data_IF_648089716750
#
_entry.id   IF_648089716750
#
_cell.length_a   1.000
_cell.length_b   1.000
_cell.length_c   1.000
_cell.angle_alpha   90.00
_cell.angle_beta   90.00
_cell.angle_gamma   90.00
#
_symmetry.space_group_name_H-M   'P 1'
#
loop_
_entity.id
_entity.type
_entity.pdbx_description
1 polymer ?
#
# COMPACT_ATOMS: atom_id res chain seq x y z
N UNK A 1 54.06 -3.94 19.49
CA UNK A 1 55.28 -4.83 18.90
C UNK A 1 54.25 -5.66 17.59
N UNK A 2 54.53 -4.63 16.54
CA UNK A 2 55.15 -5.63 15.30
C UNK A 2 55.98 -6.38 14.97
N UNK A 3 55.82 -7.56 14.38
CA UNK A 3 57.40 -8.01 13.26
C UNK A 3 56.60 -9.61 13.26
N UNK A 4 56.66 -10.01 11.63
CA UNK A 4 56.73 -11.01 10.73
C UNK A 4 57.42 -12.23 11.08
N UNK A 5 56.92 -13.19 10.31
CA UNK A 5 58.11 -14.30 9.85
C UNK A 5 57.52 -15.60 10.17
N UNK A 6 57.24 -16.81 9.77
CA UNK A 6 57.33 -17.01 8.10
C UNK A 6 57.29 -18.18 7.79
N UNK A 7 56.48 -18.71 7.00
CA UNK A 7 56.79 -20.03 5.87
C UNK A 7 56.66 -21.21 6.37
N UNK A 8 55.48 -22.30 5.54
CA UNK A 8 56.19 -23.31 5.39
C UNK A 8 54.71 -24.54 5.09
N UNK A 9 54.78 -24.89 4.05
CA UNK A 9 53.92 -25.88 3.86
C UNK A 9 52.78 -26.01 3.23
N UNK A 10 52.26 -26.54 1.92
CA UNK A 10 51.27 -27.01 1.53
C UNK A 10 50.46 -27.93 2.38
N UNK A 11 49.22 -28.13 2.76
CA UNK A 11 47.92 -29.40 2.69
C UNK A 11 46.59 -28.65 2.13
N UNK A 12 46.39 -29.24 0.83
CA UNK A 12 45.43 -29.68 0.60
C UNK A 12 44.17 -30.40 1.46
N UNK A 13 43.70 -30.03 2.32
CA UNK A 13 42.66 -30.52 3.11
C UNK A 13 41.01 -30.79 2.31
N UNK A 14 41.34 -32.20 2.01
CA UNK A 14 39.96 -32.39 1.49
C UNK A 14 38.88 -32.29 3.38
N UNK A 15 38.16 -32.23 2.67
CA UNK A 15 36.86 -31.98 4.13
C UNK A 15 36.16 -34.10 3.98
N UNK A 16 36.47 -34.25 4.80
CA UNK A 16 35.87 -35.71 4.49
C UNK A 16 34.61 -35.83 5.48
N UNK A 17 33.19 -35.90 4.86
CA UNK A 17 32.01 -35.66 5.33
C UNK A 17 31.79 -37.09 6.50
N UNK A 18 32.44 -36.78 7.99
CA UNK A 18 31.44 -37.94 8.46
C UNK A 18 30.25 -37.95 9.20
N UNK A 19 30.27 -38.85 8.80
CA UNK A 19 28.42 -39.39 9.15
C UNK A 19 28.27 -39.39 10.29
N UNK A 20 28.12 -38.39 11.51
CA UNK A 20 27.27 -39.01 12.69
C UNK A 20 26.32 -38.84 12.94
N UNK A 21 25.98 -40.74 12.79
CA UNK A 21 25.22 -41.61 13.30
C UNK A 21 24.79 -41.43 14.83
N UNK A 22 23.82 -40.45 15.33
CA UNK A 22 23.51 -40.46 16.22
C UNK A 22 22.24 -40.94 16.31
N UNK A 23 21.72 -41.76 16.78
CA UNK A 23 20.50 -42.51 16.95
C UNK A 23 19.97 -41.21 17.77
N UNK A 24 18.41 -40.97 17.41
CA UNK A 24 17.83 -40.06 18.66
C UNK A 24 17.36 -40.67 19.81
N UNK A 25 17.54 -40.42 20.63
CA UNK A 25 16.86 -40.15 21.86
C UNK A 25 15.41 -40.39 22.12
N UNK A 26 14.82 -41.92 22.54
CA UNK A 26 13.46 -41.61 22.34
C UNK A 26 12.62 -40.80 22.94
N UNK A 27 11.47 -39.88 21.86
CA UNK A 27 11.29 -38.65 21.92
C UNK A 27 9.75 -39.53 22.86
N UNK A 28 9.84 -39.46 23.72
CA UNK A 28 8.46 -40.07 24.51
C UNK A 28 8.59 -38.47 25.67
N UNK A 29 7.76 -37.63 24.78
CA UNK A 29 7.62 -36.08 25.18
C UNK A 29 7.52 -34.92 24.47
N UNK A 30 6.89 -35.90 23.31
CA UNK A 30 6.12 -34.23 22.80
C UNK A 30 5.15 -33.56 23.64
N UNK A 31 5.40 -32.09 23.78
CA UNK A 31 4.21 -31.83 24.30
C UNK A 31 2.99 -31.93 23.60
N UNK A 32 1.58 -32.38 24.17
CA UNK A 32 0.01 -32.43 23.68
C UNK A 32 0.24 -31.41 22.75
N UNK A 33 -0.08 -31.50 21.81
CA UNK A 33 -0.70 -30.34 20.30
C UNK A 33 -1.54 -29.49 21.34
N UNK A 34 -1.07 -28.54 20.95
CA UNK A 34 -1.80 -27.27 21.48
C UNK A 34 -3.26 -27.26 21.49
N UNK A 35 -4.35 -27.67 20.45
CA UNK A 35 -5.16 -27.14 19.81
C UNK A 35 -5.89 -28.29 18.80
N UNK A 36 -7.14 -29.04 19.54
CA UNK A 36 -8.22 -29.17 19.71
C UNK A 36 -9.39 -28.83 20.19
N UNK A 37 -10.36 -27.90 19.43
CA UNK A 37 -11.68 -28.65 19.19
C UNK A 37 -11.33 -28.88 17.76
N UNK A 38 -12.39 -29.33 17.08
CA UNK A 38 -12.33 -28.69 15.00
C UNK A 38 -13.39 -28.01 15.38
N UNK A 39 -12.94 -26.93 14.69
CA UNK A 39 -13.97 -25.67 14.55
C UNK A 39 -15.49 -26.23 13.19
N UNK A 40 -16.89 -26.73 14.13
CA UNK A 40 -17.35 -27.20 13.18
C UNK A 40 -17.67 -26.47 11.91
N UNK A 41 -16.98 -26.44 11.11
CA UNK A 41 -17.87 -26.19 9.60
C UNK A 41 -18.51 -26.87 8.75
N UNK A 42 -19.87 -26.84 8.20
CA UNK A 42 -20.40 -26.68 7.00
C UNK A 42 -20.43 -26.37 5.95
N UNK A 43 -20.43 -26.94 4.91
CA UNK A 43 -20.43 -26.56 3.21
C UNK A 43 -21.55 -27.47 2.86
N UNK A 44 -22.78 -26.78 2.79
CA UNK A 44 -23.62 -28.12 2.03
C UNK A 44 -24.12 -27.40 0.59
N UNK A 45 -25.26 -28.34 0.23
CA UNK A 45 -25.91 -27.59 -1.37
C UNK A 45 -26.88 -26.85 -0.94
N UNK A 46 -26.63 -26.00 -2.22
CA UNK A 46 -27.67 -24.23 -1.87
C UNK A 46 -28.99 -24.72 -1.04
N UNK A 47 -29.63 -25.51 -1.94
CA UNK A 47 -31.11 -25.80 -0.90
C UNK A 47 -31.21 -26.02 0.18
N UNK A 48 -30.20 -27.02 0.43
CA UNK A 48 -30.17 -27.98 1.84
C UNK A 48 -29.48 -26.58 2.79
N UNK A 49 -28.63 -25.98 2.48
CA UNK A 49 -27.94 -24.92 3.28
C UNK A 49 -29.55 -24.22 3.76
N UNK A 50 -30.03 -23.06 2.49
CA UNK A 50 -30.96 -22.54 2.67
C UNK A 50 -32.04 -22.77 3.49
N UNK A 51 -32.66 -24.24 3.49
CA UNK A 51 -33.71 -25.00 4.29
C UNK A 51 -33.37 -24.93 5.52
N UNK A 52 -31.75 -25.53 5.90
CA UNK A 52 -31.69 -25.26 7.34
C UNK A 52 -31.53 -23.95 8.13
N UNK A 53 -31.01 -23.33 7.41
CA UNK A 53 -30.69 -22.01 7.86
C UNK A 53 -32.77 -21.35 8.51
N UNK A 54 -33.02 -21.34 7.56
CA UNK A 54 -34.64 -21.20 7.49
C UNK A 54 -35.18 -21.57 8.64
N UNK A 55 -35.39 -23.32 8.97
CA UNK A 55 -35.45 -23.48 10.38
C UNK A 55 -34.34 -23.43 11.17
N UNK A 56 -33.61 -22.99 11.20
CA UNK A 56 -32.89 -22.65 12.73
C UNK A 56 -33.52 -21.63 13.04
N UNK A 57 -33.63 -20.31 12.07
CA UNK A 57 -34.79 -18.87 12.66
C UNK A 57 -35.57 -19.20 12.88
N UNK A 58 -36.45 -20.22 12.13
CA UNK A 58 -37.91 -20.61 13.02
C UNK A 58 -37.86 -21.13 14.41
N UNK A 59 -37.14 -22.09 14.56
CA UNK A 59 -36.93 -22.72 16.10
C UNK A 59 -36.61 -21.96 17.25
N UNK A 60 -37.89 -22.40 18.19
CA UNK A 60 -38.29 -21.35 19.02
C UNK A 60 -36.83 -21.69 20.30
N UNK A 61 -36.71 -20.76 20.72
CA UNK A 61 -35.00 -20.43 21.67
C UNK A 61 -33.69 -20.75 21.03
N UNK A 62 -33.50 -21.23 19.77
CA UNK A 62 -32.16 -20.96 18.73
C UNK A 62 -32.03 -19.67 18.65
N UNK A 63 -30.70 -19.37 18.88
CA UNK A 63 -29.92 -18.32 18.75
C UNK A 63 -29.22 -18.63 17.69
N UNK A 64 -29.24 -17.23 16.45
CA UNK A 64 -28.22 -17.53 14.90
C UNK A 64 -27.77 -16.29 15.00
N UNK A 65 -26.62 -16.89 14.70
CA UNK A 65 -26.19 -15.17 14.20
C UNK A 65 -25.25 -15.31 12.31
N UNK A 66 -25.56 -14.31 11.41
CA UNK A 66 -25.20 -14.19 10.32
C UNK A 66 -24.23 -12.83 10.29
N UNK A 67 -23.46 -13.04 8.94
CA UNK A 67 -22.25 -11.89 9.11
C UNK A 67 -22.07 -12.09 7.84
N UNK A 68 -21.32 -10.94 7.43
CA UNK A 68 -21.44 -10.23 6.58
C UNK A 68 -19.73 -9.52 6.28
N UNK A 69 -19.38 -9.25 5.17
CA UNK A 69 -18.03 -8.51 4.18
C UNK A 69 -18.51 -7.67 3.32
N UNK A 70 -18.32 -6.05 3.57
CA UNK A 70 -18.39 -5.55 2.39
C UNK A 70 -17.13 -4.86 2.19
N UNK A 71 -16.83 -4.91 0.52
CA UNK A 71 -15.67 -4.08 0.08
C UNK A 71 -16.03 -3.12 -0.91
N UNK A 72 -15.82 -1.80 -1.09
CA UNK A 72 -16.22 -0.75 -1.60
C UNK A 72 -15.29 -0.42 -2.36
N UNK A 73 -14.41 -0.83 -3.89
CA UNK A 73 -13.59 -0.14 -4.66
C UNK A 73 -12.38 0.58 -3.69
N UNK A 74 -11.31 -0.30 -2.91
CA UNK A 74 -10.14 -0.07 -2.07
C UNK A 74 -9.73 0.99 -1.17
N UNK A 75 -10.83 1.29 -0.93
CA UNK A 75 -11.32 2.25 0.17
C UNK A 75 -11.65 1.96 1.58
N UNK A 76 -13.11 1.08 0.91
CA UNK A 76 -13.97 1.51 1.75
C UNK A 76 -14.38 -0.69 2.25
N UNK A 77 -13.98 -0.85 3.20
CA UNK A 77 -14.03 -1.98 3.97
C UNK A 77 -14.75 -1.58 5.43
N UNK A 78 -15.84 -3.31 5.52
CA UNK A 78 -16.68 -3.47 6.29
C UNK A 78 -16.93 -4.52 6.86
N UNK A 79 -17.22 -4.91 8.02
CA UNK A 79 -17.86 -6.25 8.87
C UNK A 79 -18.91 -5.60 9.37
N UNK A 80 -20.04 -7.29 9.08
CA UNK A 80 -21.08 -7.06 10.25
C UNK A 80 -21.34 -8.34 10.92
N UNK A 81 -22.25 -8.39 12.06
CA UNK A 81 -22.68 -9.43 12.61
C UNK A 81 -24.36 -9.04 12.76
N UNK A 82 -24.77 -9.85 12.44
CA UNK A 82 -26.50 -9.54 13.12
C UNK A 82 -27.06 -11.15 13.89
N UNK A 83 -27.50 -10.87 15.13
CA UNK A 83 -27.99 -12.33 15.97
C UNK A 83 -29.53 -11.97 16.24
N UNK A 84 -30.40 -13.48 15.65
CA UNK A 84 -31.74 -13.71 15.40
C UNK A 84 -31.64 -14.50 16.79
N UNK A 85 -33.13 -14.19 17.63
CA UNK A 85 -33.58 -15.69 18.87
C UNK A 85 -34.70 -15.68 18.42
N UNK A 86 -35.19 -16.98 17.64
CA UNK A 86 -36.08 -17.32 16.95
C UNK A 86 -36.92 -16.41 16.19
N UNK A 87 -36.09 -16.29 15.31
CA UNK A 87 -37.00 -15.15 14.16
C UNK A 87 -36.57 -13.82 14.28
N UNK A 88 -36.52 -13.81 15.47
CA UNK A 88 -36.29 -11.71 15.79
C UNK A 88 -34.69 -11.57 16.01
N UNK A 89 -34.78 -10.30 15.40
CA UNK A 89 -33.34 -9.28 15.14
C UNK A 89 -33.02 -9.33 17.10
N UNK A 90 -32.28 -9.80 17.40
CA UNK A 90 -31.80 -8.95 18.94
C UNK A 90 -30.27 -8.35 19.48
N UNK A 91 -29.71 -8.23 18.15
CA UNK A 91 -28.14 -7.43 18.22
C UNK A 91 -28.14 -7.56 16.82
N UNK A 92 -27.55 -6.49 16.73
CA UNK A 92 -26.46 -6.03 15.66
C UNK A 92 -25.22 -4.92 15.32
N UNK A 93 -24.00 -5.04 15.37
CA UNK A 93 -23.04 -4.91 15.32
C UNK A 93 -22.32 -4.41 14.06
N UNK A 94 -21.35 -3.84 13.79
CA UNK A 94 -20.76 -3.27 12.32
C UNK A 94 -19.42 -2.58 12.84
N UNK A 95 -18.26 -3.21 11.61
CA UNK A 95 -16.48 -2.09 12.19
C UNK A 95 -16.50 -1.83 10.98
N UNK A 96 -15.71 -0.41 11.18
CA UNK A 96 -14.63 -0.39 9.99
C UNK A 96 -13.33 -0.68 9.59
N UNK A 97 -12.74 -1.59 8.98
CA UNK A 97 -11.74 -1.81 8.98
C UNK A 97 -10.49 -1.19 8.19
N UNK A 98 -9.31 -1.90 8.08
CA UNK A 98 -8.19 -0.61 7.05
C UNK A 98 -8.64 -1.07 5.91
N UNK A 99 -8.73 0.57 4.98
CA UNK A 99 -8.97 0.60 3.82
C UNK A 99 -8.10 -0.74 2.61
N UNK A 100 -7.25 -1.31 3.00
CA UNK A 100 -6.52 -2.43 2.65
C UNK A 100 -6.93 -3.68 2.49
N UNK A 101 -7.67 -4.09 4.07
CA UNK A 101 -8.59 -5.15 4.41
C UNK A 101 -8.85 -6.14 2.88
N UNK A 102 -8.76 -7.04 2.83
CA UNK A 102 -9.44 -7.77 1.59
C UNK A 102 -10.76 -8.54 2.16
N UNK A 103 -11.91 -8.55 1.58
CA UNK A 103 -13.26 -9.04 1.48
C UNK A 103 -13.08 -10.44 2.68
N UNK A 104 -12.07 -11.32 2.91
CA UNK A 104 -12.04 -12.16 3.12
C UNK A 104 -11.62 -11.95 5.01
N UNK A 105 -10.65 -11.09 4.90
CA UNK A 105 -10.91 -10.07 6.35
C UNK A 105 -11.69 -9.56 6.66
N UNK A 106 -12.62 -8.95 6.12
CA UNK A 106 -13.89 -8.62 6.25
C UNK A 106 -14.65 -9.53 6.87
N UNK A 107 -15.20 -10.88 6.28
CA UNK A 107 -16.11 -11.47 6.47
C UNK A 107 -15.43 -12.67 8.23
N UNK A 108 -14.07 -13.11 7.87
CA UNK A 108 -13.42 -13.61 9.17
C UNK A 108 -13.24 -12.98 10.23
N UNK A 109 -13.82 -11.17 10.67
CA UNK A 109 -14.05 -10.09 11.32
C UNK A 109 -15.15 -10.39 11.74
N UNK A 110 -16.63 -10.37 10.88
CA UNK A 110 -17.94 -11.02 11.74
C UNK A 110 -18.24 -12.17 11.91
N UNK A 111 -17.35 -13.06 11.62
CA UNK A 111 -17.50 -14.30 12.21
C UNK A 111 -16.69 -13.94 13.77
N UNK A 112 -15.80 -13.59 13.82
CA UNK A 112 -14.91 -13.80 15.10
C UNK A 112 -15.86 -12.79 15.80
N UNK A 113 -16.16 -11.48 15.87
CA UNK A 113 -16.74 -10.54 16.76
C UNK A 113 -18.27 -11.25 17.11
N UNK A 114 -18.91 -12.33 15.76
CA UNK A 114 -19.95 -13.27 16.23
C UNK A 114 -19.46 -14.27 17.70
N UNK A 115 -18.42 -14.64 17.46
CA UNK A 115 -18.08 -15.97 18.30
C UNK A 115 -17.66 -14.80 19.89
N UNK A 116 -16.97 -13.83 19.57
CA UNK A 116 -16.57 -13.19 20.95
C UNK A 116 -17.93 -12.62 21.52
N UNK A 117 -19.07 -12.44 20.91
CA UNK A 117 -20.31 -11.69 21.45
C UNK A 117 -21.09 -13.26 21.91
N UNK A 118 -21.01 -14.33 21.59
CA UNK A 118 -21.59 -15.10 22.10
C UNK A 118 -20.69 -15.62 23.22
N UNK A 119 -19.66 -15.72 23.44
CA UNK A 119 -18.81 -16.12 24.30
C UNK A 119 -19.37 -15.15 25.45
N UNK A 120 -19.58 -13.75 25.51
CA UNK A 120 -19.71 -12.64 26.53
C UNK A 120 -21.30 -12.71 26.73
N UNK A 121 -21.80 -13.68 26.09
CA UNK A 121 -23.53 -13.76 26.38
C UNK A 121 -23.61 -15.11 27.64
N UNK A 122 -22.35 -15.89 28.50
CA UNK A 122 -22.17 -16.67 29.10
C UNK A 122 -23.84 -17.58 29.37
N UNK A 123 -23.68 -19.02 28.28
CA UNK A 123 -24.77 -20.06 28.69
C UNK A 123 -24.35 -20.73 28.37
N UNK A 124 -25.19 -22.06 28.50
CA UNK A 124 -24.82 -23.33 27.60
C UNK A 124 -25.87 -23.60 26.37
N UNK A 125 -25.98 -22.85 25.90
CA UNK A 125 -26.91 -22.73 24.28
C UNK A 125 -26.05 -23.20 23.41
N UNK A 126 -26.63 -23.71 22.53
CA UNK A 126 -25.68 -24.07 21.17
C UNK A 126 -26.12 -22.81 20.29
N UNK A 127 -25.09 -22.66 19.22
CA UNK A 127 -25.21 -21.51 18.40
C UNK A 127 -24.80 -21.79 16.92
N UNK A 128 -25.71 -21.02 16.47
CA UNK A 128 -25.02 -21.29 15.14
C UNK A 128 -24.52 -20.06 13.89
N UNK A 129 -23.17 -19.88 13.57
CA UNK A 129 -23.00 -18.74 12.44
C UNK A 129 -23.32 -19.28 11.03
N UNK A 130 -23.88 -18.23 10.58
CA UNK A 130 -23.93 -18.22 9.33
C UNK A 130 -22.97 -17.42 8.95
N UNK A 131 -22.40 -17.62 7.30
CA UNK A 131 -21.83 -16.78 6.36
C UNK A 131 -22.11 -17.57 4.91
N UNK A 132 -21.99 -15.92 4.50
CA UNK A 132 -21.94 -16.62 2.65
C UNK A 132 -20.97 -16.95 1.97
N UNK A 133 -19.42 -16.61 3.13
CA UNK A 133 -17.87 -16.74 2.32
C UNK A 133 -17.74 -18.14 2.38
N UNK A 134 -17.90 -18.94 1.58
CA UNK A 134 -17.44 -20.46 1.40
C UNK A 134 -15.53 -20.19 1.58
N UNK A 135 -15.00 -19.51 1.34
CA UNK A 135 -13.31 -19.04 1.55
C UNK A 135 -13.31 -19.04 3.26
N UNK A 136 -14.25 -18.40 4.04
CA UNK A 136 -13.95 -18.26 5.61
C UNK A 136 -14.59 -19.82 6.28
N UNK A 137 -15.35 -20.49 5.76
CA UNK A 137 -15.30 -21.80 6.35
C UNK A 137 -13.94 -22.82 5.83
N UNK A 138 -13.41 -22.43 4.72
CA UNK A 138 -12.58 -23.39 4.01
C UNK A 138 -11.07 -23.31 5.09
N UNK A 139 -11.00 -21.95 5.25
CA UNK A 139 -9.59 -21.03 5.87
C UNK A 139 -10.23 -22.18 7.33
N UNK A 140 -11.11 -21.92 8.29
CA UNK A 140 -11.15 -22.46 9.15
C UNK A 140 -11.30 -23.84 9.29
N UNK A 141 -11.83 -24.60 8.59
CA UNK A 141 -11.46 -26.01 8.42
C UNK A 141 -10.22 -26.65 8.28
N UNK A 142 -9.07 -25.43 7.77
CA UNK A 142 -7.87 -25.76 7.37
C UNK A 142 -7.33 -25.44 7.84
N UNK A 143 -6.00 -26.40 8.85
CA UNK A 143 -5.18 -26.31 9.73
C UNK A 143 -4.35 -25.14 9.04
N UNK A 144 -3.94 -25.42 8.23
CA UNK A 144 -2.67 -24.84 7.30
C UNK A 144 -2.91 -22.96 7.22
N UNK A 145 -4.63 -23.12 7.36
CA UNK A 145 -4.99 -21.80 6.16
C UNK A 145 -5.52 -21.24 7.85
N UNK A 146 -5.76 -21.45 8.59
CA UNK A 146 -6.04 -20.83 10.15
C UNK A 146 -4.52 -20.40 10.30
N UNK A 147 -3.62 -21.36 10.47
CA UNK A 147 -2.29 -20.73 11.12
C UNK A 147 -1.67 -19.28 10.38
N UNK A 148 -2.10 -19.06 8.80
CA UNK A 148 -1.88 -17.98 8.51
C UNK A 148 -2.64 -16.85 8.60
N UNK A 149 -3.90 -16.73 9.06
CA UNK A 149 -4.67 -16.06 9.55
C UNK A 149 -5.03 -15.72 10.72
N UNK A 150 -4.38 -14.34 11.59
CA UNK A 150 -4.47 -13.98 12.70
C UNK A 150 -5.97 -14.47 13.27
N UNK A 151 -7.42 -13.67 12.56
CA UNK A 151 -8.32 -13.76 12.77
C UNK A 151 -9.50 -14.99 13.11
N UNK A 152 -8.82 -15.92 11.67
CA UNK A 152 -9.19 -17.29 12.20
C UNK A 152 -8.01 -18.47 13.46
N UNK A 153 -7.46 -18.15 13.45
CA UNK A 153 -6.16 -18.36 14.53
C UNK A 153 -7.08 -17.70 16.31
N UNK A 154 -7.89 -16.45 16.07
CA UNK A 154 -8.66 -15.94 17.25
C UNK A 154 -9.55 -16.92 17.58
N UNK A 155 -10.68 -17.08 16.52
CA UNK A 155 -11.64 -18.01 16.09
C UNK A 155 -11.33 -18.88 16.85
N UNK A 156 -10.36 -20.08 16.11
CA UNK A 156 -10.04 -21.24 17.14
C UNK A 156 -10.00 -20.92 18.57
N UNK A 157 -9.16 -20.18 18.92
CA UNK A 157 -8.93 -19.78 20.29
C UNK A 157 -10.03 -19.79 21.41
N UNK A 158 -10.97 -18.49 20.82
CA UNK A 158 -12.16 -18.29 20.93
C UNK A 158 -12.92 -19.96 21.63
N UNK A 159 -13.28 -20.62 20.43
CA UNK A 159 -14.13 -21.67 20.12
C UNK A 159 -13.21 -22.47 21.16
N UNK A 160 -12.19 -22.67 21.70
CA UNK A 160 -11.69 -23.72 22.82
C UNK A 160 -12.04 -23.83 23.94
N UNK A 161 -12.42 -22.28 24.01
CA UNK A 161 -13.25 -21.86 25.49
C UNK A 161 -14.48 -22.57 25.88
N UNK A 162 -15.10 -22.46 24.58
CA UNK A 162 -16.73 -23.01 24.57
C UNK A 162 -17.16 -24.49 23.06
N UNK A 163 -16.37 -25.58 23.98
CA UNK A 163 -16.25 -26.69 22.80
C UNK A 163 -17.22 -27.20 22.45
N UNK A 164 -17.85 -27.54 20.90
CA UNK A 164 -18.95 -28.14 20.48
C UNK A 164 -20.19 -27.19 20.60
N UNK A 165 -20.19 -26.09 20.93
CA UNK A 165 -21.08 -25.56 21.43
C UNK A 165 -21.49 -23.86 20.21
N UNK A 166 -20.74 -23.90 19.46
CA UNK A 166 -20.47 -23.25 17.95
C UNK A 166 -20.62 -23.88 16.87
N UNK A 167 -21.81 -24.35 15.81
CA UNK A 167 -21.21 -24.34 14.11
C UNK A 167 -21.16 -23.20 13.60
N UNK A 168 -20.15 -23.00 12.49
CA UNK A 168 -20.15 -22.13 11.59
C UNK A 168 -20.63 -22.68 10.03
N UNK A 169 -21.86 -22.39 9.07
CA UNK A 169 -22.31 -22.79 7.88
C UNK A 169 -22.40 -22.29 6.48
N UNK A 170 -22.57 -22.51 6.02
CA UNK A 170 -22.58 -21.61 4.46
C UNK A 170 -23.95 -21.56 4.71
N UNK A 171 -23.98 -20.13 3.61
CA UNK A 171 -25.65 -20.24 3.24
C UNK A 171 -25.39 -18.94 1.85
N UNK A 172 -26.44 -19.34 0.96
CA UNK A 172 -26.58 -18.81 -0.16
C UNK A 172 -26.23 -17.51 0.16
N UNK A 173 -25.36 -16.45 -0.52
CA UNK A 173 -25.53 -15.23 -0.85
C UNK A 173 -26.70 -14.77 -1.80
N UNK A 174 -27.29 -13.70 -1.41
CA UNK A 174 -28.39 -13.08 -1.93
C UNK A 174 -29.71 -13.44 -2.09
N UNK A 175 -30.43 -12.72 -1.96
CA UNK A 175 -32.32 -12.48 -1.89
C UNK A 175 -33.10 -13.88 -1.14
N UNK A 176 -32.16 -14.45 -0.61
CA UNK A 176 -32.75 -15.80 -0.33
C UNK A 176 -33.26 -15.97 1.07
N UNK A 177 -32.76 -15.51 2.04
CA UNK A 177 -32.87 -15.59 3.77
C UNK A 177 -32.43 -13.99 4.22
N UNK A 178 -33.85 -13.23 4.51
CA UNK A 178 -33.73 -12.41 5.20
C UNK A 178 -32.48 -11.57 6.46
N UNK A 179 -32.54 -12.45 7.05
CA UNK A 179 -31.42 -12.52 8.26
C UNK A 179 -30.27 -12.42 7.80
N UNK A 180 -29.44 -12.78 6.29
CA UNK A 180 -28.32 -12.91 5.80
C UNK A 180 -28.15 -11.46 5.21
N UNK A 181 -29.23 -11.49 4.04
CA UNK A 181 -29.28 -9.52 3.40
C UNK A 181 -29.60 -8.34 4.40
N UNK A 182 -30.02 -8.88 5.89
CA UNK A 182 -29.40 -7.51 7.00
C UNK A 182 -28.35 -7.82 7.76
N UNK A 183 -27.82 -8.52 7.51
CA UNK A 183 -25.91 -8.45 7.57
C UNK A 183 -25.43 -7.53 6.24
N UNK A 184 -25.73 -7.55 4.92
CA UNK A 184 -24.86 -6.59 4.25
C UNK A 184 -25.05 -4.74 4.54
N UNK A 185 -26.66 -4.73 5.22
CA UNK A 185 -26.88 -3.18 5.31
C UNK A 185 -25.89 -2.69 6.46
N UNK A 186 -25.77 -3.67 7.77
CA UNK A 186 -24.70 -3.09 8.96
C UNK A 186 -23.37 -3.19 7.87
N UNK A 187 -22.91 -4.32 7.29
CA UNK A 187 -21.43 -4.42 6.84
C UNK A 187 -21.30 -2.83 5.58
N UNK A 188 -21.92 -3.01 5.23
CA UNK A 188 -22.47 -1.42 4.28
C UNK A 188 -22.28 -0.14 5.35
N UNK A 189 -22.80 0.38 6.38
CA UNK A 189 -22.52 1.06 7.34
C UNK A 189 -21.09 1.06 7.64
N UNK A 190 -20.37 -0.14 8.07
CA UNK A 190 -19.16 -0.29 8.67
C UNK A 190 -18.02 0.12 7.48
N UNK A 191 -18.90 -0.06 6.29
CA UNK A 191 -17.27 0.54 5.07
C UNK A 191 -17.92 2.23 5.06
N UNK A 192 -18.90 2.34 5.37
CA UNK A 192 -18.82 4.23 4.67
C UNK A 192 -18.00 4.99 6.03
N UNK A 193 -17.85 4.52 7.20
CA UNK A 193 -17.36 4.97 8.64
C UNK A 193 -15.92 5.70 7.97
N UNK A 194 -15.60 6.78 8.45
CA UNK A 194 -14.15 7.35 8.35
C UNK A 194 -13.21 7.30 9.33
N UNK A 195 -13.64 6.23 10.37
CA UNK A 195 -12.70 5.83 11.51
C UNK A 195 -12.35 4.66 12.03
N UNK A 196 -11.28 3.30 11.85
CA UNK A 196 -11.18 1.92 12.05
C UNK A 196 -11.93 2.05 13.02
N UNK A 197 -12.65 1.29 12.98
CA UNK A 197 -13.10 0.97 14.51
C UNK A 197 -12.88 -0.21 14.89
N UNK A 198 -12.45 -1.21 13.83
CA UNK A 198 -11.92 -2.69 13.92
C UNK A 198 -10.23 -2.16 14.70
N UNK A 199 -9.97 -2.38 15.85
CA UNK A 199 -8.05 -2.19 16.18
C UNK A 199 -8.14 -4.10 15.85
N UNK A 200 -7.72 -3.80 14.59
CA UNK A 200 -7.03 -4.75 14.07
C UNK A 200 -5.57 -5.64 14.98
N UNK A 201 -5.13 -6.58 15.55
CA UNK A 201 -4.15 -7.22 15.88
C UNK A 201 -3.09 -6.99 14.41
N UNK A 202 -2.26 -7.07 14.83
CA UNK A 202 -1.47 -7.06 13.07
C UNK A 202 -1.13 -8.64 12.98
N UNK A 203 -2.19 -9.02 12.43
CA UNK A 203 -2.07 -10.54 11.88
C UNK A 203 -1.05 -10.50 10.12
N UNK A 204 -0.83 -11.42 10.14
CA UNK A 204 0.05 -11.33 8.65
C UNK A 204 -0.46 -11.06 7.60
N UNK A 205 -0.39 -9.61 7.13
CA UNK A 205 -0.83 -9.05 6.10
C UNK A 205 -0.40 -9.93 4.68
N UNK A 206 -1.42 -9.88 3.87
CA UNK A 206 -0.90 -10.44 2.43
C UNK A 206 -0.07 -10.24 2.16
N UNK A 207 1.52 -10.53 1.45
CA UNK A 207 1.90 -9.84 0.72
C UNK A 207 1.68 -8.83 -0.29
N UNK A 208 0.23 -9.00 -1.29
CA UNK A 208 -0.27 -8.04 -1.99
C UNK A 208 -0.97 -6.83 -0.81
N UNK A 209 -1.77 -6.80 0.40
CA UNK A 209 -1.77 -5.85 1.34
C UNK A 209 -0.25 -5.18 1.94
N UNK A 210 0.49 -5.87 2.02
CA UNK A 210 1.88 -5.02 2.69
C UNK A 210 2.68 -4.15 1.47
N UNK A 211 2.52 -4.61 0.22
CA UNK A 211 3.18 -4.27 -0.76
C UNK A 211 2.21 -3.02 -0.97
N UNK A 212 0.67 -3.02 -1.01
CA UNK A 212 0.17 -1.76 -1.46
C UNK A 212 0.39 -0.61 -0.11
N UNK A 213 0.18 -1.28 1.33
CA UNK A 213 1.06 -0.49 1.88
C UNK A 213 2.34 0.45 2.11
N UNK A 214 3.26 -0.57 1.80
CA UNK A 214 4.66 -0.11 1.46
C UNK A 214 4.76 0.87 -0.08
N UNK A 215 3.85 0.87 -0.52
CA UNK A 215 3.97 2.05 -1.77
C UNK A 215 3.25 3.55 -1.43
N UNK A 216 1.81 3.21 -0.56
CA UNK A 216 1.65 4.30 -0.29
C UNK A 216 1.82 4.83 0.71
N UNK A 217 2.45 4.17 1.81
CA UNK A 217 3.43 4.92 3.14
C UNK A 217 4.89 5.57 2.01
N UNK A 218 5.09 4.49 1.02
CA UNK A 218 6.23 5.76 -0.33
C UNK A 218 6.07 6.46 -0.93
N UNK A 219 4.38 6.51 -1.20
CA UNK A 219 3.87 7.50 -1.62
C UNK A 219 3.81 9.16 -0.57
N UNK A 220 3.40 8.59 0.76
CA UNK A 220 3.13 10.02 1.66
C UNK A 220 4.44 10.60 1.99
N UNK A 221 5.42 9.44 1.94
CA UNK A 221 6.89 10.12 2.58
C UNK A 221 7.30 10.68 1.39
N UNK A 222 7.55 10.74 0.18
CA UNK A 222 7.85 11.43 -0.69
C UNK A 222 7.02 12.53 -1.03
N UNK A 223 6.18 12.85 -0.47
CA UNK A 223 5.05 13.77 -1.25
C UNK A 223 5.13 14.78 -0.08
N UNK A 224 5.70 14.28 1.42
CA UNK A 224 6.02 15.21 2.89
C UNK A 224 7.37 15.96 2.45
N UNK A 225 8.18 15.01 1.85
CA UNK A 225 9.62 14.85 1.74
C UNK A 225 10.06 16.15 0.53
N UNK A 226 9.01 16.00 -0.83
CA UNK A 226 9.07 17.17 -1.54
C UNK A 226 8.20 18.30 -1.22
N UNK A 227 7.65 18.55 -0.22
CA UNK A 227 6.66 20.03 0.24
C UNK A 227 7.93 20.10 0.83
N UNK A 228 8.86 19.76 1.68
CA UNK A 228 9.49 20.27 3.11
C UNK A 228 10.47 20.72 1.75
N UNK A 229 11.21 20.24 1.05
CA UNK A 229 12.06 20.47 -0.01
C UNK A 229 11.86 21.65 -0.88
N UNK A 230 10.45 21.65 -1.38
CA UNK A 230 10.42 22.68 -2.34
C UNK A 230 10.22 23.97 -1.58
N UNK A 231 9.92 24.35 -0.28
CA UNK A 231 9.82 24.89 0.35
C UNK A 231 11.20 25.79 0.44
N UNK A 232 12.38 25.32 0.24
CA UNK A 232 14.30 25.55 0.23
C UNK A 232 14.13 26.24 -0.75
N UNK A 233 13.64 25.13 -1.74
CA UNK A 233 14.25 25.35 -3.43
C UNK A 233 13.47 26.66 -3.90
N UNK A 234 14.35 28.15 -4.64
CA UNK A 234 14.02 28.79 -5.27
C UNK A 234 13.27 28.36 -6.58
N UNK A 235 12.84 29.83 -6.99
CA UNK A 235 11.87 29.89 -8.54
C UNK A 235 11.73 29.01 -9.32
N UNK A 236 12.91 28.91 -9.90
CA UNK A 236 13.53 28.03 -10.71
C UNK A 236 12.82 26.51 -10.44
N UNK A 237 12.66 25.74 -8.83
CA UNK A 237 12.00 24.43 -9.00
C UNK A 237 10.54 24.86 -9.24
N UNK A 238 10.23 25.99 -8.99
CA UNK A 238 8.63 25.73 -8.94
C UNK A 238 8.10 25.88 -10.89
N UNK A 239 9.14 26.82 -10.85
CA UNK A 239 8.70 26.83 -12.82
C UNK A 239 8.85 25.02 -13.63
N UNK A 240 9.81 24.27 -13.23
CA UNK A 240 9.75 23.44 -13.93
C UNK A 240 9.24 21.80 -12.96
N UNK A 241 8.86 21.88 -11.41
CA UNK A 241 8.71 21.10 -10.80
C UNK A 241 7.26 21.23 -9.63
N UNK A 242 6.18 21.40 -10.68
CA UNK A 242 4.70 21.62 -9.87
C UNK A 242 4.64 20.81 -8.47
N UNK A 243 4.66 19.15 -8.64
CA UNK A 243 4.35 18.66 -7.69
C UNK A 243 5.02 16.86 -7.77
N UNK A 244 5.24 16.17 -6.99
CA UNK A 244 6.24 14.96 -6.96
C UNK A 244 6.14 13.81 -7.62
N UNK A 245 5.15 14.36 -8.83
CA UNK A 245 5.15 13.39 -9.95
C UNK A 245 5.69 13.88 -11.33
N UNK A 246 5.97 15.01 -11.29
CA UNK A 246 6.90 15.63 -12.14
C UNK A 246 8.40 15.67 -12.25
N UNK A 247 8.58 15.42 -10.89
CA UNK A 247 10.04 15.11 -10.64
C UNK A 247 10.11 13.51 -10.99
N UNK A 248 9.08 12.85 -10.34
CA UNK A 248 9.64 11.26 -11.06
C UNK A 248 9.85 11.49 -12.29
N UNK A 249 9.02 12.06 -13.22
CA UNK A 249 8.95 11.83 -14.79
C UNK A 249 9.93 12.71 -15.18
N UNK A 250 10.59 13.54 -14.41
CA UNK A 250 12.09 14.25 -14.96
C UNK A 250 13.23 13.02 -14.75
N UNK A 251 13.31 11.97 -14.05
CA UNK A 251 14.21 11.39 -13.94
C UNK A 251 13.86 9.77 -14.47
N UNK A 252 12.78 9.88 -15.07
CA UNK A 252 12.50 8.51 -16.13
C UNK A 252 13.08 8.87 -17.76
N UNK A 253 13.18 10.32 -17.81
CA UNK A 253 13.64 10.80 -19.13
C UNK A 253 15.16 10.65 -19.00
N UNK A 254 15.61 11.06 -20.24
CA UNK A 254 16.91 11.12 -20.21
C UNK A 254 17.31 12.95 -19.80
N UNK A 255 18.02 12.67 -18.90
CA UNK A 255 18.92 14.07 -17.68
C UNK A 255 20.26 13.98 -18.56
N UNK A 256 20.44 15.35 -18.69
CA UNK A 256 21.69 15.81 -19.21
C UNK A 256 21.92 16.91 -17.96
N UNK A 257 23.71 17.27 -17.91
CA UNK A 257 24.15 18.38 -17.13
C UNK A 257 23.55 19.67 -17.61
N UNK A 258 23.34 19.94 -18.71
CA UNK A 258 22.71 20.93 -18.69
C UNK A 258 21.45 21.27 -18.50
N UNK A 259 20.64 20.25 -19.00
CA UNK A 259 19.10 20.19 -18.75
C UNK A 259 18.71 20.59 -17.30
N UNK A 260 19.73 19.66 -16.64
CA UNK A 260 20.02 20.06 -14.71
C UNK A 260 19.68 21.32 -14.24
N UNK A 261 20.74 21.70 -14.97
CA UNK A 261 21.59 22.76 -14.10
C UNK A 261 20.46 24.26 -14.62
N UNK A 262 19.82 24.07 -15.91
CA UNK A 262 18.63 24.59 -16.32
C UNK A 262 17.47 24.69 -15.28
N UNK A 263 16.85 23.47 -15.03
CA UNK A 263 15.87 23.16 -14.44
C UNK A 263 15.71 23.31 -12.99
N UNK A 264 16.93 22.91 -12.55
CA UNK A 264 17.20 23.32 -10.59
C UNK A 264 18.11 24.86 -10.85
N UNK A 265 17.49 26.03 -11.74
CA UNK A 265 17.86 26.69 -11.57
C UNK A 265 19.65 27.18 -11.21
N UNK A 266 20.48 26.67 -11.75
CA UNK A 266 22.14 25.87 -11.44
C UNK A 266 22.53 26.64 -12.63
N UNK A 267 22.09 26.94 -13.84
CA UNK A 267 22.41 27.66 -14.57
C UNK A 267 23.28 28.91 -14.95
N UNK A 268 24.21 29.10 -15.22
CA UNK A 268 25.35 30.75 -15.31
C UNK A 268 24.49 31.82 -15.83
N UNK A 269 23.12 31.83 -16.07
CA UNK A 269 22.29 32.99 -16.54
C UNK A 269 22.89 34.75 -15.49
N UNK A 270 22.74 35.36 -16.32
CA UNK A 270 23.13 36.96 -15.80
C UNK A 270 22.39 37.18 -14.53
N UNK A 271 20.83 36.32 -14.57
CA UNK A 271 20.27 36.43 -13.35
C UNK A 271 20.70 35.94 -12.39
N UNK A 272 21.39 34.66 -12.54
CA UNK A 272 21.64 33.77 -11.25
C UNK A 272 22.80 34.30 -10.80
N UNK A 273 23.72 34.49 -11.69
CA UNK A 273 25.21 35.01 -11.76
C UNK A 273 25.17 36.60 -10.74
N UNK A 274 23.87 37.43 -10.46
CA UNK A 274 23.83 38.89 -9.99
C UNK A 274 23.12 38.24 -8.85
N UNK A 275 22.39 37.70 -8.57
CA UNK A 275 21.87 37.01 -7.05
C UNK A 275 23.05 36.68 -6.64
N UNK A 276 24.53 35.60 -7.02
CA UNK A 276 25.13 34.70 -6.57
C UNK A 276 26.26 35.98 -6.28
N UNK A 277 26.21 37.44 -6.66
CA UNK A 277 27.57 38.56 -6.62
C UNK A 277 28.42 38.31 -7.56
N UNK A 278 28.20 37.84 -8.49
CA UNK A 278 28.91 37.42 -9.47
C UNK A 278 29.56 38.92 -10.57
N UNK A 279 28.34 39.19 -10.69
CA UNK A 279 28.11 40.31 -11.95
C UNK A 279 27.10 41.61 -11.57
N UNK A 280 27.09 42.32 -11.93
CA UNK A 280 26.87 43.66 -11.37
C UNK A 280 25.38 43.76 -12.00
N UNK A 281 25.21 43.31 -12.76
CA UNK A 281 23.83 43.28 -13.52
C UNK A 281 23.14 42.28 -14.00
N UNK A 282 22.12 42.00 -13.80
CA UNK A 282 21.32 40.71 -14.20
C UNK A 282 20.43 40.85 -15.55
N UNK A 283 21.21 41.84 -16.59
CA UNK A 283 20.53 42.16 -17.78
C UNK A 283 21.30 40.98 -18.88
N UNK A 284 20.44 40.88 -19.92
CA UNK A 284 20.95 39.94 -21.10
C UNK A 284 21.20 40.72 -21.68
N UNK A 285 22.10 39.76 -22.67
CA UNK A 285 23.11 40.91 -23.90
C UNK A 285 21.88 40.93 -24.78
N UNK A 286 21.21 40.62 -25.27
CA UNK A 286 19.94 41.09 -25.92
C UNK A 286 18.87 42.10 -25.52
N UNK A 287 19.62 43.01 -24.34
CA UNK A 287 19.13 43.88 -23.91
C UNK A 287 17.87 43.95 -22.93
N UNK A 288 17.46 42.31 -22.63
CA UNK A 288 16.36 42.07 -22.06
C UNK A 288 16.72 42.71 -20.16
N UNK A 289 16.35 42.84 -19.45
CA UNK A 289 16.32 43.56 -18.14
C UNK A 289 16.56 42.62 -17.01
N UNK A 290 16.49 41.23 -18.02
CA UNK A 290 16.34 39.89 -16.87
C UNK A 290 16.98 39.01 -17.51
N UNK A 291 18.11 38.48 -17.84
CA UNK A 291 18.42 37.12 -18.49
C UNK A 291 18.37 36.17 -17.64
N UNK A 292 17.23 35.63 -17.43
CA UNK A 292 16.89 33.80 -16.94
C UNK A 292 16.74 33.46 -17.73
N UNK A 293 16.39 32.21 -17.72
CA UNK A 293 15.49 30.82 -18.01
C UNK A 293 14.28 31.19 -18.81
N UNK A 294 13.53 31.96 -18.15
CA UNK A 294 12.02 32.22 -18.00
C UNK A 294 12.24 33.50 -19.91
N UNK A 295 13.17 33.93 -19.96
CA UNK A 295 13.82 34.83 -21.10
C UNK A 295 14.07 34.08 -22.13
N UNK A 296 15.58 33.29 -21.52
CA UNK A 296 16.35 32.83 -22.80
C UNK A 296 15.40 31.65 -23.14
N UNK A 297 14.36 30.65 -22.85
CA UNK A 297 14.49 29.47 -23.28
C UNK A 297 12.90 30.00 -24.45
N UNK A 298 12.06 30.56 -24.10
CA UNK A 298 10.88 30.94 -24.64
C UNK A 298 10.97 32.31 -25.41
N UNK A 299 11.49 33.04 -25.47
CA UNK A 299 11.60 34.53 -25.93
C UNK A 299 13.07 35.03 -26.73
N UNK A 300 14.28 34.80 -25.91
CA UNK A 300 15.76 35.26 -26.53
C UNK A 300 15.99 35.12 -27.81
N UNK A 301 16.28 36.33 -28.50
CA UNK A 301 16.24 35.92 -29.79
C UNK A 301 18.00 35.54 -30.20
N UNK A 302 18.98 35.27 -28.85
CA UNK A 302 20.19 34.64 -29.08
C UNK A 302 20.12 33.09 -29.42
N UNK A 303 18.95 32.93 -28.64
CA UNK A 303 18.34 31.06 -28.79
C UNK A 303 17.35 30.95 -29.81
N UNK A 304 17.06 31.83 -31.12
CA UNK A 304 15.97 31.49 -31.77
C UNK A 304 16.08 30.19 -32.97
N UNK A 305 17.51 30.31 -32.92
CA UNK A 305 17.92 29.02 -33.83
C UNK A 305 17.57 27.68 -33.13
N UNK A 306 18.21 27.98 -31.96
CA UNK A 306 18.15 26.41 -31.24
C UNK A 306 16.59 26.34 -30.96
N UNK A 307 15.59 27.11 -31.04
CA UNK A 307 14.56 26.81 -30.39
C UNK A 307 13.66 26.42 -31.67
N UNK A 308 14.05 27.11 -32.61
CA UNK A 308 12.86 26.62 -33.86
C UNK A 308 13.25 25.06 -34.28
N UNK A 309 14.27 24.15 -33.32
CA UNK A 309 14.43 23.14 -33.39
C UNK A 309 13.43 22.40 -32.62
N UNK A 310 12.95 23.15 -31.99
CA UNK A 310 11.78 22.45 -31.02
C UNK A 310 10.46 21.71 -31.46
N UNK A 311 10.18 21.29 -32.15
CA UNK A 311 8.50 20.83 -32.48
C UNK A 311 7.65 21.42 -31.76
N UNK A 312 6.84 22.22 -32.10
CA UNK A 312 5.37 22.65 -31.42
C UNK A 312 6.26 23.83 -30.60
N UNK A 313 7.61 23.92 -29.93
CA UNK A 313 8.01 25.41 -29.93
C UNK A 313 7.98 25.35 -28.05
N UNK A 314 8.39 26.08 -27.59
CA UNK A 314 8.68 26.03 -26.26
C UNK A 314 7.72 26.24 -25.42
N UNK A 315 7.19 25.73 -24.71
CA UNK A 315 6.12 25.75 -23.95
C UNK A 315 5.56 26.89 -22.55
N UNK A 316 4.36 27.87 -22.69
CA UNK A 316 4.32 28.97 -21.82
C UNK A 316 4.71 28.34 -20.38
N UNK A 317 4.39 27.27 -19.54
CA UNK A 317 4.45 26.74 -17.94
C UNK A 317 5.89 25.45 -18.49
N UNK A 318 7.05 26.26 -17.97
CA UNK A 318 8.35 25.60 -18.04
C UNK A 318 8.20 24.26 -17.70
N UNK A 319 7.31 23.96 -16.88
CA UNK A 319 6.97 22.26 -16.03
C UNK A 319 6.65 21.12 -17.65
N UNK A 320 5.98 22.02 -18.24
CA UNK A 320 5.85 20.95 -19.46
C UNK A 320 7.87 20.31 -20.62
N UNK A 321 7.92 21.06 -20.12
CA UNK A 321 9.53 20.64 -20.61
C UNK A 321 10.15 19.82 -19.92
N UNK A 322 9.58 19.12 -18.45
CA UNK A 322 9.95 17.81 -17.74
C UNK A 322 9.02 16.98 -17.81
N UNK A 323 7.61 17.36 -18.03
CA UNK A 323 6.70 16.09 -17.72
C UNK A 323 6.40 15.79 -19.29
N UNK A 324 6.97 16.58 -20.60
CA UNK A 324 6.73 15.60 -21.93
C UNK A 324 8.24 14.95 -22.19
N UNK A 325 7.84 13.56 -21.97
CA UNK A 325 8.89 12.96 -22.74
C UNK A 325 9.43 12.62 -24.24
N UNK A 326 8.45 12.84 -24.61
CA UNK A 326 8.31 12.56 -26.06
C UNK A 326 9.41 13.79 -26.80
N UNK A 327 9.23 15.43 -26.38
CA UNK A 327 9.98 16.41 -26.29
C UNK A 327 11.27 16.50 -25.62
N UNK A 328 11.82 15.56 -24.73
CA UNK A 328 12.68 15.68 -23.95
C UNK A 328 13.93 16.10 -24.64
N UNK A 329 14.11 15.05 -25.94
CA UNK A 329 15.69 15.37 -26.83
C UNK A 329 16.11 16.57 -27.12
N UNK A 330 14.63 17.14 -27.96
CA UNK A 330 15.14 18.34 -28.38
C UNK A 330 14.87 19.67 -27.44
N UNK A 331 14.33 19.30 -26.18
CA UNK A 331 14.63 20.44 -25.08
C UNK A 331 15.96 19.87 -24.19
N UNK A 332 16.40 18.50 -24.46
CA UNK A 332 18.18 18.71 -23.76
C UNK A 332 18.96 19.56 -24.85
N UNK A 333 18.58 19.51 -25.97
CA UNK A 333 19.21 20.36 -26.98
C UNK A 333 19.31 21.75 -27.16
N UNK A 334 18.48 22.06 -26.49
CA UNK A 334 18.08 23.78 -26.41
C UNK A 334 18.83 23.93 -24.96
N UNK A 335 18.79 23.14 -24.13
CA UNK A 335 19.58 23.63 -23.24
C UNK A 335 20.80 23.50 -23.18
N UNK A 336 21.22 22.24 -24.35
CA UNK A 336 23.08 22.36 -24.40
C UNK A 336 23.38 24.05 -25.18
N UNK A 337 22.59 24.06 -26.20
CA UNK A 337 22.59 25.53 -26.62
C UNK A 337 23.01 27.15 -25.86
N UNK A 338 21.92 27.20 -24.81
CA UNK A 338 21.64 27.78 -23.88
C UNK A 338 22.99 27.64 -22.84
N UNK A 339 23.57 26.57 -22.58
CA UNK A 339 25.22 26.47 -21.92
C UNK A 339 25.61 27.00 -22.49
N UNK A 340 25.92 26.50 -23.55
CA UNK A 340 27.17 26.83 -25.11
C UNK A 340 27.29 28.33 -25.02
N UNK A 341 26.38 28.89 -25.55
CA UNK A 341 26.21 30.25 -25.29
C UNK A 341 26.56 31.06 -24.12
N UNK A 342 25.92 30.26 -22.84
CA UNK A 342 27.10 31.02 -21.23
C UNK A 342 27.88 30.89 -21.31
N UNK A 343 28.88 29.79 -21.67
CA UNK A 343 30.05 30.00 -21.50
C UNK A 343 30.62 29.84 -22.53
N UNK A 344 30.58 30.42 -23.46
CA UNK A 344 31.54 31.22 -24.25
C UNK A 344 31.21 33.13 -23.91
N UNK A 345 30.31 33.21 -23.43
CA UNK A 345 30.10 34.60 -23.05
C UNK A 345 31.27 34.60 -21.93
N UNK A 346 31.28 34.02 -20.59
CA UNK A 346 32.07 33.69 -20.03
C UNK A 346 33.78 33.56 -20.63
N UNK A 347 33.75 32.98 -21.55
CA UNK A 347 35.20 33.18 -22.34
C UNK A 347 35.18 34.74 -22.79
N UNK A 348 33.98 35.56 -23.19
CA UNK A 348 34.73 37.08 -23.17
C UNK A 348 34.27 38.06 -22.26
N UNK A 349 34.05 37.38 -21.23
CA UNK A 349 34.42 38.32 -19.87
C UNK A 349 35.19 38.06 -19.33
N UNK A 350 35.86 37.65 -19.40
CA UNK A 350 37.66 37.65 -18.69
C UNK A 350 38.48 38.61 -19.47
N UNK A 351 38.31 39.88 -19.24
CA UNK A 351 39.08 40.82 -19.37
C UNK A 351 38.92 42.32 -18.33
N UNK A 352 39.98 42.51 -17.96
CA UNK A 352 39.86 43.51 -16.55
C UNK A 352 39.32 44.04 -16.93
#
# INVERSE_FOLDING_TARGET
LDLRGRDGGDMVQRWSLHRCTISPPSWRGLPTQPWHPRVSTTIAEREEAKSYALEALRTKNATDGFTDGSVVKDVKTGAAMVVHRGGVEVHSNFWKLSPYATITDCELLGVLEAVRWIISKAGDENWEIFTDSQAVLKILSSRTSTARWDKARQIHLSLSEIPDRVSQRWVPGHRSISANERADEPAAKGASMREVSALSPQGPHTVRTLRRYQIEAGRLSLRKWWSDKRASLGTSVNDFFYCASHARLWIRGEVTAASSAVVFGRAPTPAHLYRCGVVNSPECDCRAPVGNTRHYLPSCPLLEQARKKVKGGVPYHLYKLVVDLRRRKSFNQLCSALMQYLDARRGLAVVP
#
